data_IF_416105962083
#
_entry.id   IF_416105962083
#
_cell.length_a   1.000
_cell.length_b   1.000
_cell.length_c   1.000
_cell.angle_alpha   90.00
_cell.angle_beta   90.00
_cell.angle_gamma   90.00
#
_symmetry.space_group_name_H-M   'P 1'
#
loop_
_entity.id
_entity.type
_entity.pdbx_description
1 polymer ?
#
# COMPACT_ATOMS: atom_id res chain seq x y z
N UNK A 1 2.77 10.29 24.58
CA UNK A 1 3.24 9.34 23.47
C UNK A 1 4.07 9.66 22.40
N UNK A 2 4.89 9.51 21.96
CA UNK A 2 5.16 9.71 20.24
C UNK A 2 4.42 8.68 18.95
N UNK A 3 3.28 9.21 18.58
CA UNK A 3 2.73 8.91 17.38
C UNK A 3 3.69 7.52 16.37
N UNK A 4 3.23 6.27 16.41
CA UNK A 4 4.04 5.30 15.64
C UNK A 4 3.28 4.75 14.85
N UNK A 5 4.24 4.44 13.67
CA UNK A 5 3.13 3.47 12.49
C UNK A 5 3.61 2.10 12.26
N UNK A 6 3.19 1.02 11.40
CA UNK A 6 3.87 -0.22 11.39
C UNK A 6 5.31 0.04 10.41
N UNK A 7 6.29 -1.00 11.15
CA UNK A 7 7.66 -0.94 10.27
C UNK A 7 7.13 -0.98 8.80
N UNK A 8 6.54 -2.05 8.43
CA UNK A 8 6.26 -2.39 7.14
C UNK A 8 5.81 -1.26 6.09
N UNK A 9 5.18 -0.08 6.68
CA UNK A 9 4.61 1.36 5.88
C UNK A 9 6.10 2.21 5.47
N UNK A 10 7.22 2.40 6.05
CA UNK A 10 8.18 2.99 5.41
C UNK A 10 9.34 1.85 5.08
N UNK A 11 9.20 0.53 5.05
CA UNK A 11 9.73 -1.07 4.00
C UNK A 11 9.06 -0.48 2.74
N UNK A 12 7.71 -0.47 2.57
CA UNK A 12 6.54 -0.32 1.05
C UNK A 12 7.26 1.02 0.63
N UNK A 13 7.65 2.20 1.21
CA UNK A 13 8.08 3.35 0.49
C UNK A 13 9.41 2.63 0.16
N UNK A 14 10.32 2.78 0.85
CA UNK A 14 12.11 2.26 0.39
C UNK A 14 12.08 1.39 -0.79
N UNK A 15 11.07 0.23 -0.90
CA UNK A 15 11.20 -0.78 -1.33
C UNK A 15 10.28 -0.71 -2.53
N UNK A 16 9.66 0.93 -2.60
CA UNK A 16 9.29 1.21 -4.08
C UNK A 16 10.55 1.88 -4.68
N UNK A 17 10.90 2.73 -4.68
CA UNK A 17 11.69 3.99 -5.02
C UNK A 17 13.46 3.12 -5.27
N UNK A 18 13.55 1.93 -4.54
CA UNK A 18 14.76 1.14 -4.60
C UNK A 18 14.45 0.67 -6.10
N UNK A 19 12.68 -0.34 -6.34
CA UNK A 19 12.38 -0.63 -7.29
C UNK A 19 12.55 -0.07 -8.77
N UNK A 20 11.88 1.46 -8.31
CA UNK A 20 11.62 2.21 -9.75
C UNK A 20 13.29 2.64 -10.06
N UNK A 21 13.63 3.30 -9.17
CA UNK A 21 15.25 3.19 -9.34
C UNK A 21 16.40 2.45 -9.92
N UNK A 22 15.98 1.08 -9.90
CA UNK A 22 16.94 -0.16 -10.16
C UNK A 22 16.50 -0.25 -11.68
N UNK A 23 17.60 -0.31 -12.64
CA UNK A 23 17.63 -0.20 -13.88
C UNK A 23 17.04 -1.47 -14.23
N UNK A 24 15.89 -1.54 -15.57
CA UNK A 24 15.25 -2.98 -16.18
C UNK A 24 15.92 -3.54 -16.74
N UNK A 25 16.87 -3.15 -17.77
CA UNK A 25 17.68 -3.40 -18.78
C UNK A 25 19.21 -3.78 -18.56
N UNK A 26 19.86 -5.07 -19.34
CA UNK A 26 21.11 -5.43 -18.79
C UNK A 26 22.38 -4.17 -19.53
N UNK A 27 22.07 -3.67 -19.98
CA UNK A 27 22.59 -2.47 -20.70
C UNK A 27 23.04 -1.85 -19.62
N UNK A 28 21.78 -1.11 -19.06
CA UNK A 28 22.42 -0.21 -17.57
C UNK A 28 22.57 -0.55 -16.46
N UNK A 29 23.04 -1.81 -16.47
CA UNK A 29 23.34 -2.31 -15.41
C UNK A 29 25.19 -2.13 -14.86
N UNK A 30 25.71 -1.92 -16.21
CA UNK A 30 27.08 -1.61 -16.04
C UNK A 30 27.49 -0.37 -15.30
N UNK A 31 26.45 0.47 -15.36
CA UNK A 31 26.21 2.04 -15.00
C UNK A 31 25.96 1.91 -13.80
N UNK A 32 25.41 0.89 -12.70
CA UNK A 32 25.20 0.82 -11.79
C UNK A 32 25.60 1.74 -10.29
N UNK A 33 27.04 1.58 -10.53
CA UNK A 33 27.94 2.01 -9.82
C UNK A 33 28.14 3.52 -9.67
N UNK A 34 28.33 4.57 -11.30
CA UNK A 34 27.83 5.50 -11.17
C UNK A 34 26.47 6.02 -11.11
N UNK A 35 25.68 5.22 -11.22
CA UNK A 35 23.74 5.79 -11.01
C UNK A 35 23.75 5.79 -9.04
N UNK A 36 24.80 4.95 -8.50
CA UNK A 36 24.03 4.78 -6.65
C UNK A 36 24.41 5.91 -6.44
N UNK A 37 25.41 6.60 -6.62
CA UNK A 37 25.12 7.87 -6.02
C UNK A 37 24.33 9.04 -7.08
N UNK A 38 23.56 8.50 -7.85
CA UNK A 38 22.75 9.68 -8.59
C UNK A 38 21.24 9.68 -8.25
N UNK A 39 21.03 8.17 -7.65
CA UNK A 39 19.34 7.64 -7.68
C UNK A 39 19.77 7.24 -6.19
N UNK A 40 18.49 7.83 -5.88
CA UNK A 40 18.27 7.77 -4.00
C UNK A 40 18.21 6.38 -3.37
N UNK A 41 17.18 5.93 -4.44
CA UNK A 41 16.71 4.12 -4.59
C UNK A 41 17.65 3.04 -4.29
N UNK A 42 19.21 3.45 -5.22
CA UNK A 42 20.38 2.71 -5.01
C UNK A 42 21.29 3.03 -4.36
N UNK A 43 20.98 4.33 -2.93
CA UNK A 43 22.44 4.00 -2.28
C UNK A 43 22.47 3.53 -1.52
N UNK A 44 23.79 3.33 -0.58
CA UNK A 44 23.88 2.48 0.82
C UNK A 44 22.80 2.82 1.84
N UNK A 45 22.77 4.08 1.90
CA UNK A 45 21.61 4.68 3.06
C UNK A 45 20.10 4.02 2.86
N UNK A 46 19.54 4.04 1.24
CA UNK A 46 18.40 3.23 1.31
C UNK A 46 18.46 1.65 1.65
N UNK A 47 19.28 1.06 1.06
CA UNK A 47 19.60 0.20 1.43
C UNK A 47 20.11 -0.68 3.12
N UNK A 48 20.44 0.40 3.29
CA UNK A 48 20.64 -0.10 5.20
C UNK A 48 18.98 0.31 5.87
N UNK A 49 18.86 1.60 5.31
CA UNK A 49 17.29 1.34 5.99
C UNK A 49 16.07 0.41 5.84
N UNK A 50 16.32 0.11 4.10
CA UNK A 50 15.74 -0.63 3.76
C UNK A 50 15.40 -2.29 4.80
N UNK A 51 17.18 -2.82 4.95
CA UNK A 51 16.88 -3.45 6.00
C UNK A 51 16.87 -3.78 7.45
N UNK A 52 17.04 -2.29 7.66
CA UNK A 52 16.29 -2.15 9.49
C UNK A 52 14.89 -2.36 9.40
N UNK A 53 14.48 -1.91 8.57
CA UNK A 53 12.69 -1.71 8.66
C UNK A 53 12.06 -3.03 8.11
N UNK A 54 12.81 -4.19 7.55
CA UNK A 54 12.80 -5.17 7.52
C UNK A 54 12.58 -6.28 8.59
N UNK A 55 13.80 -6.33 8.63
CA UNK A 55 13.90 -6.71 10.10
C UNK A 55 12.88 -6.14 11.54
N UNK A 56 12.36 -4.91 11.27
CA UNK A 56 11.69 -4.45 12.53
C UNK A 56 10.26 -4.79 12.35
N UNK A 57 9.78 -4.92 10.69
CA UNK A 57 8.62 -5.52 10.29
C UNK A 57 8.15 -7.02 10.54
N UNK A 58 9.86 -7.91 10.44
CA UNK A 58 9.28 -9.24 10.94
C UNK A 58 9.26 -9.22 12.44
N UNK A 59 9.68 -8.58 13.13
CA UNK A 59 9.84 -8.76 14.62
C UNK A 59 8.13 -7.73 15.20
N UNK A 60 7.23 -7.21 14.50
CA UNK A 60 6.22 -6.36 14.39
C UNK A 60 6.73 -5.12 15.15
N UNK A 61 8.40 -4.58 15.09
CA UNK A 61 8.17 -3.96 15.45
C UNK A 61 7.24 -2.17 14.95
N UNK A 62 7.17 -1.37 15.16
CA UNK A 62 7.15 0.16 14.76
C UNK A 62 7.57 1.36 14.50
N UNK A 63 7.59 2.06 13.74
CA UNK A 63 8.62 3.33 13.26
C UNK A 63 7.83 4.69 13.83
N UNK A 64 8.71 5.75 14.10
CA UNK A 64 8.63 6.83 14.49
C UNK A 64 7.69 6.96 13.27
N UNK A 65 6.55 7.70 13.26
CA UNK A 65 5.35 8.42 12.48
C UNK A 65 6.27 9.77 11.93
N UNK A 66 6.86 10.37 12.43
CA UNK A 66 7.51 11.97 12.22
C UNK A 66 8.66 11.34 10.92
N UNK A 67 9.47 10.53 11.28
CA UNK A 67 10.47 9.55 10.77
C UNK A 67 10.12 8.88 9.03
N UNK A 68 8.45 8.66 9.26
CA UNK A 68 7.98 8.11 8.14
C UNK A 68 7.47 9.27 7.47
N UNK A 69 6.82 10.04 8.08
CA UNK A 69 6.43 11.30 7.40
C UNK A 69 7.12 12.73 6.29
N UNK A 70 9.04 12.54 7.11
CA UNK A 70 9.94 12.84 6.13
C UNK A 70 10.25 12.54 5.21
N UNK A 71 10.28 11.07 5.03
CA UNK A 71 10.62 10.04 3.97
C UNK A 71 9.39 9.87 3.12
N UNK A 72 8.31 10.13 3.55
CA UNK A 72 7.29 10.67 2.10
C UNK A 72 7.00 11.71 1.67
N UNK A 73 7.72 12.93 2.22
CA UNK A 73 7.77 14.05 2.05
C UNK A 73 9.13 14.10 1.43
N UNK A 74 10.05 13.38 1.45
CA UNK A 74 11.28 13.54 0.39
C UNK A 74 10.88 12.47 -1.08
N UNK A 75 10.34 11.73 -1.02
CA UNK A 75 9.75 11.19 -2.02
C UNK A 75 8.62 11.52 -2.97
N UNK A 76 7.47 12.77 -2.20
CA UNK A 76 6.90 13.74 -2.95
C UNK A 76 7.36 14.97 -3.23
N UNK A 77 8.71 15.05 -3.61
CA UNK A 77 9.12 15.83 -3.84
C UNK A 77 10.22 15.60 -5.73
N UNK A 78 10.14 14.18 -5.59
CA UNK A 78 10.60 13.61 -6.70
C UNK A 78 9.35 13.80 -8.28
N UNK A 79 9.53 13.74 -9.29
CA UNK A 79 8.64 13.77 -10.45
C UNK A 79 7.86 12.77 -10.87
N UNK A 80 8.37 11.40 -10.28
CA UNK A 80 8.06 10.22 -10.38
C UNK A 80 7.02 9.95 -9.08
N UNK A 81 6.79 10.76 -8.22
CA UNK A 81 5.92 10.56 -6.80
C UNK A 81 5.10 10.17 -6.83
N UNK A 82 4.16 9.71 -7.66
CA UNK A 82 3.08 9.07 -7.97
C UNK A 82 3.09 7.41 -8.27
N UNK A 83 3.91 7.25 -8.95
CA UNK A 83 4.48 5.99 -9.76
C UNK A 83 5.09 5.52 -8.32
N UNK A 84 5.89 6.41 -7.21
CA UNK A 84 6.21 5.33 -6.17
C UNK A 84 5.46 4.89 -5.50
N UNK A 85 4.62 5.82 -4.93
CA UNK A 85 3.21 6.03 -3.93
C UNK A 85 2.50 4.45 -4.22
N UNK A 86 1.89 4.85 -5.90
CA UNK A 86 1.53 3.47 -6.24
C UNK A 86 2.13 2.09 -6.04
N UNK A 87 3.40 1.97 -6.54
CA UNK A 87 4.03 1.00 -6.14
C UNK A 87 3.90 0.63 -4.57
N UNK A 88 4.49 1.30 -3.85
CA UNK A 88 4.81 1.38 -2.62
C UNK A 88 3.43 0.94 -1.71
N UNK A 89 2.39 1.35 -2.18
CA UNK A 89 0.63 0.98 -2.00
C UNK A 89 0.78 -0.43 -2.30
N UNK A 90 0.82 -1.31 -3.64
CA UNK A 90 0.93 -2.07 -4.09
C UNK A 90 2.20 -3.36 -3.36
N UNK A 91 3.03 -3.28 -2.48
CA UNK A 91 3.94 -3.60 -1.94
C UNK A 91 3.46 -3.77 -0.69
N UNK A 92 2.80 -2.79 0.38
CA UNK A 92 2.48 -3.01 1.12
C UNK A 92 0.73 -4.13 1.22
N UNK A 93 0.06 -3.87 0.05
CA UNK A 93 -1.29 -5.14 -0.04
C UNK A 93 -0.20 -6.52 -0.33
N UNK A 94 0.84 -6.61 -0.94
CA UNK A 94 1.00 -8.27 -1.07
C UNK A 94 1.76 -8.64 -0.20
N UNK A 95 2.52 -7.68 0.96
CA UNK A 95 3.16 -7.88 2.33
C UNK A 95 2.12 -8.11 3.54
N UNK A 96 1.18 -7.53 3.54
CA UNK A 96 0.33 -7.67 4.16
C UNK A 96 -0.21 -8.75 4.19
N UNK A 97 -0.83 -9.55 2.74
CA UNK A 97 -1.91 -10.39 2.37
C UNK A 97 -1.14 -11.54 3.01
N UNK A 98 0.35 -11.42 2.82
CA UNK A 98 0.82 -12.85 3.14
C UNK A 98 1.09 -13.19 4.81
N UNK A 99 0.65 -12.30 5.54
CA UNK A 99 0.24 -11.94 7.02
C UNK A 99 -0.86 -12.81 7.03
N UNK A 100 -1.52 -13.45 6.34
CA UNK A 100 -3.00 -14.31 5.88
C UNK A 100 -2.13 -15.57 6.02
N UNK A 101 -3.19 -16.69 6.78
CA UNK A 101 -2.35 -18.15 6.76
C UNK A 101 -2.70 -18.71 5.22
N UNK A 102 -2.05 -19.38 4.88
CA UNK A 102 -2.35 -19.99 3.79
C UNK A 102 -3.02 -20.87 3.51
N UNK A 103 -4.05 -21.60 4.30
CA UNK A 103 -5.10 -22.29 4.58
C UNK A 103 -5.80 -21.50 3.92
N UNK A 104 -6.22 -20.12 5.19
CA UNK A 104 -7.38 -19.13 4.44
C UNK A 104 -7.27 -18.64 3.29
N UNK A 105 -5.70 -18.12 2.97
CA UNK A 105 -6.12 -17.25 1.27
C UNK A 105 -6.84 -18.92 0.63
N UNK A 106 -6.47 -20.14 0.87
CA UNK A 106 -6.65 -21.01 0.04
C UNK A 106 -8.35 -21.24 0.09
N UNK A 107 -8.71 -21.36 0.64
CA UNK A 107 -10.21 -21.49 1.25
C UNK A 107 -11.28 -19.77 0.92
N UNK A 108 -10.75 -18.75 0.85
CA UNK A 108 -11.23 -17.55 0.25
C UNK A 108 -10.89 -17.80 -1.41
N UNK A 109 -10.31 -18.39 -2.24
CA UNK A 109 -9.86 -18.83 -3.52
C UNK A 109 -11.19 -19.69 -3.45
N UNK A 110 -11.20 -20.83 -2.93
CA UNK A 110 -12.01 -21.78 -3.09
C UNK A 110 -13.56 -21.84 -2.87
N UNK A 111 -14.34 -20.86 -2.19
CA UNK A 111 -15.38 -20.84 -1.58
C UNK A 111 -16.08 -19.67 -2.18
N UNK A 112 -17.61 -20.35 -2.00
CA UNK A 112 -18.17 -19.38 -3.03
C UNK A 112 -18.44 -17.73 -2.56
N UNK A 113 -18.35 -16.67 -3.42
CA UNK A 113 -18.44 -15.39 -2.68
C UNK A 113 -19.18 -15.06 -1.60
N UNK A 114 -20.30 -15.91 -1.87
CA UNK A 114 -21.11 -15.29 -0.40
C UNK A 114 -20.77 -15.62 0.91
N UNK A 115 -19.63 -17.13 1.18
CA UNK A 115 -19.10 -17.00 2.66
C UNK A 115 -17.76 -16.81 2.17
N UNK A 116 -17.27 -16.29 0.76
CA UNK A 116 -15.80 -15.98 0.88
C UNK A 116 -15.53 -14.29 1.49
N UNK A 117 -16.27 -13.43 1.19
CA UNK A 117 -16.28 -12.34 1.40
C UNK A 117 -16.47 -11.61 2.43
N UNK A 118 -17.68 -12.26 3.55
CA UNK A 118 -17.46 -11.65 5.40
C UNK A 118 -16.04 -12.35 5.46
N UNK A 119 -15.21 -13.23 5.27
CA UNK A 119 -14.02 -13.72 5.63
C UNK A 119 -13.23 -12.93 5.44
N UNK A 120 -13.07 -11.92 4.27
CA UNK A 120 -12.06 -11.16 3.28
C UNK A 120 -12.46 -9.92 3.75
N UNK A 121 -13.56 -9.41 4.44
CA UNK A 121 -14.23 -8.45 4.67
C UNK A 121 -12.99 -8.10 6.24
N UNK A 122 -13.48 -8.89 7.45
CA UNK A 122 -12.85 -9.12 8.06
C UNK A 122 -11.27 -8.85 8.53
N UNK A 123 -10.78 -9.53 6.97
CA UNK A 123 -8.88 -9.38 6.82
C UNK A 123 -8.72 -7.69 6.66
N UNK A 124 -9.40 -7.60 5.63
CA UNK A 124 -9.20 -6.28 4.61
C UNK A 124 -9.38 -5.07 6.08
N UNK A 125 -9.83 -5.34 6.91
CA UNK A 125 -10.62 -4.66 8.39
C UNK A 125 -9.19 -4.39 9.09
N UNK A 126 -8.90 -6.08 9.12
CA UNK A 126 -7.79 -5.92 9.88
C UNK A 126 -6.66 -5.56 9.34
N UNK A 127 -6.27 -5.65 8.50
CA UNK A 127 -5.04 -5.02 7.16
C UNK A 127 -5.08 -3.47 7.61
N UNK A 128 -6.57 -2.50 7.25
CA UNK A 128 -6.58 -1.75 7.12
C UNK A 128 -6.38 -0.98 8.50
N UNK A 129 -6.69 -1.43 9.50
CA UNK A 129 -6.70 -0.95 11.06
C UNK A 129 -5.08 -1.03 11.56
N UNK A 130 -4.38 -1.80 11.39
CA UNK A 130 -3.00 -2.45 11.60
C UNK A 130 -1.92 -1.69 10.58
N UNK A 131 -1.92 -1.27 9.52
CA UNK A 131 -0.98 -0.95 8.84
C UNK A 131 -1.34 0.34 8.26
N UNK A 132 -2.68 0.78 7.93
CA UNK A 132 -2.67 1.88 7.14
C UNK A 132 -3.88 2.89 8.25
N UNK A 133 -3.96 2.59 9.51
CA UNK A 133 -4.12 3.43 10.76
C UNK A 133 -6.07 3.74 9.94
N UNK A 134 -6.34 3.03 8.86
CA UNK A 134 -7.62 3.01 8.52
C UNK A 134 -8.85 2.17 9.18
N UNK A 135 -10.11 2.99 9.11
CA UNK A 135 -11.52 2.34 9.30
C UNK A 135 -12.18 1.72 7.76
N UNK A 136 -11.98 0.54 7.98
CA UNK A 136 -13.40 0.03 6.78
C UNK A 136 -14.31 -0.39 7.34
N UNK A 137 -15.54 0.18 6.39
CA UNK A 137 -17.26 -0.03 6.74
C UNK A 137 -17.70 -0.79 5.49
N UNK A 138 -18.45 -1.00 5.66
CA UNK A 138 -19.63 -1.58 3.96
C UNK A 138 -20.87 -0.80 4.30
N UNK A 139 -21.27 -0.24 2.93
CA UNK A 139 -22.38 0.51 2.89
C UNK A 139 -23.17 0.30 1.49
N UNK A 140 -23.99 -0.54 1.81
CA UNK A 140 -24.62 -1.22 0.57
C UNK A 140 -23.76 -2.58 0.06
N UNK A 141 -23.59 -1.58 -1.69
CA UNK A 141 -22.56 -2.88 -2.51
C UNK A 141 -21.14 -2.41 -2.37
N UNK A 142 -20.60 -1.44 -1.54
CA UNK A 142 -19.47 -0.76 -1.67
C UNK A 142 -19.16 -0.90 -0.11
N UNK A 143 -17.45 -1.33 -0.42
CA UNK A 143 -16.51 -0.93 0.75
C UNK A 143 -15.92 0.27 0.76
N UNK A 144 -15.97 1.12 1.90
CA UNK A 144 -15.59 1.95 2.33
C UNK A 144 -14.23 2.40 3.37
N UNK A 145 -13.40 2.92 2.99
CA UNK A 145 -12.12 3.05 3.58
C UNK A 145 -12.07 4.22 4.10
N UNK A 146 -11.51 4.87 5.63
CA UNK A 146 -11.31 5.81 6.13
C UNK A 146 -10.26 6.02 6.58
N UNK A 147 -9.14 7.01 6.77
CA UNK A 147 -8.20 7.21 7.12
C UNK A 147 -8.27 8.66 7.80
N UNK A 148 -8.14 8.66 9.24
CA UNK A 148 -8.87 10.14 9.74
C UNK A 148 -6.61 10.93 9.46
N UNK A 149 -5.77 9.89 9.42
CA UNK A 149 -4.45 10.87 9.20
C UNK A 149 -3.76 10.18 8.39
N UNK A 150 -3.70 10.95 7.12
CA UNK A 150 -2.47 9.88 6.07
C UNK A 150 -1.58 10.44 6.55
N UNK A 151 -0.32 9.55 6.44
CA UNK A 151 1.06 10.00 6.72
C UNK A 151 1.77 10.14 5.27
N UNK A 152 0.77 10.05 4.19
CA UNK A 152 1.44 10.54 2.94
C UNK A 152 0.84 11.62 2.41
N UNK A 153 -0.25 12.55 2.81
CA UNK A 153 -1.10 12.99 2.35
C UNK A 153 -0.59 14.71 2.37
N UNK A 154 0.66 14.96 3.24
CA UNK A 154 1.31 16.10 3.03
C UNK A 154 2.63 16.11 2.80
N UNK A 155 2.89 14.82 1.42
CA UNK A 155 3.93 14.61 1.19
C UNK A 155 4.45 15.36 -0.17
N UNK A 156 3.28 15.24 -0.97
CA UNK A 156 3.33 15.85 -2.48
C UNK A 156 2.28 16.75 -2.26
N UNK A 157 2.49 17.97 -4.05
CA UNK A 157 1.31 18.75 -4.14
C UNK A 157 -0.03 17.68 -4.54
N UNK A 158 -1.10 18.15 -4.23
CA UNK A 158 -2.48 17.71 -4.91
C UNK A 158 -2.76 16.36 -3.83
N UNK A 159 -3.33 15.81 -4.50
CA UNK A 159 -3.48 14.60 -3.38
C UNK A 159 -2.47 13.26 -4.03
N UNK A 160 -1.27 13.50 -5.20
CA UNK A 160 -0.35 11.92 -5.36
C UNK A 160 -0.17 11.72 -4.23
N UNK A 161 0.30 11.75 -2.89
CA UNK A 161 0.34 11.18 -1.59
C UNK A 161 -0.93 9.64 -1.53
N UNK A 162 -1.98 10.33 -1.33
CA UNK A 162 -3.42 9.46 -1.97
C UNK A 162 -3.21 8.31 -2.57
N UNK A 163 -2.60 8.46 -3.83
CA UNK A 163 -2.33 7.19 -4.31
C UNK A 163 -1.99 6.16 -3.71
N UNK A 164 -1.24 5.93 -2.74
CA UNK A 164 -0.89 4.86 -1.97
C UNK A 164 -1.69 4.18 -1.19
N UNK A 165 -2.51 4.67 -1.19
CA UNK A 165 -3.81 4.14 -0.12
C UNK A 165 -4.98 3.43 -1.23
N UNK A 166 -4.82 3.90 -2.07
CA UNK A 166 -6.24 3.88 -3.24
C UNK A 166 -5.09 2.37 -3.71
N UNK A 167 -3.58 2.14 -4.51
CA UNK A 167 -3.26 0.98 -4.80
C UNK A 167 -3.28 0.05 -3.84
N UNK A 168 -3.20 0.84 -2.15
CA UNK A 168 -2.90 -0.90 -1.44
C UNK A 168 -4.65 -1.37 -1.21
N UNK A 169 -5.52 -0.62 -1.36
CA UNK A 169 -6.77 -1.30 -1.35
C UNK A 169 -7.53 -2.01 -2.67
N UNK A 170 -7.19 -1.87 -3.82
CA UNK A 170 -7.63 -2.05 -5.18
C UNK A 170 -6.46 -3.22 -5.31
N UNK A 171 -5.38 -3.36 -5.12
CA UNK A 171 -4.56 -4.73 -4.82
C UNK A 171 -4.38 -5.94 -4.05
N UNK A 172 -5.20 -4.95 -2.35
CA UNK A 172 -5.59 -6.48 -1.32
C UNK A 172 -6.88 -6.66 -1.63
N UNK A 173 -8.21 -5.99 -2.49
CA UNK A 173 -9.09 -6.80 -2.96
C UNK A 173 -8.96 -7.27 -3.69
N UNK A 174 -7.98 -7.11 -4.85
CA UNK A 174 -8.06 -8.07 -6.03
C UNK A 174 -7.08 -9.48 -5.75
N UNK A 175 -6.40 -9.61 -4.60
CA UNK A 175 -5.99 -10.44 -3.58
C UNK A 175 -6.40 -11.32 -2.81
N UNK A 176 -7.78 -11.06 -2.62
CA UNK A 176 -8.79 -11.54 -1.32
C UNK A 176 -10.09 -11.98 -2.04
N UNK A 177 -10.30 -11.06 -2.85
CA UNK A 177 -11.70 -11.50 -3.89
C UNK A 177 -11.89 -11.96 -5.51
N UNK A 178 -10.41 -11.21 -6.25
CA UNK A 178 -10.58 -11.50 -7.34
C UNK A 178 -10.86 -10.35 -7.80
N UNK A 179 -11.38 -8.99 -7.13
CA UNK A 179 -11.98 -7.75 -7.34
C UNK A 179 -10.73 -7.04 -8.66
N UNK A 180 -11.37 -6.29 -9.44
CA UNK A 180 -10.52 -5.81 -10.30
C UNK A 180 -11.17 -3.86 -10.64
N UNK A 181 -12.43 -3.97 -9.87
CA UNK A 181 -13.44 -2.50 -9.83
C UNK A 181 -12.02 -1.79 -9.41
N UNK A 182 -12.50 -0.81 -9.61
CA UNK A 182 -12.51 0.70 -9.57
C UNK A 182 -12.26 1.33 -7.96
N UNK A 183 -11.03 1.54 -7.72
CA UNK A 183 -11.41 2.63 -5.97
C UNK A 183 -11.22 3.78 -6.38
N UNK A 184 -12.42 4.56 -6.14
CA UNK A 184 -12.48 6.01 -6.22
C UNK A 184 -11.65 6.73 -4.68
N UNK A 185 -11.13 7.66 -4.83
CA UNK A 185 -10.85 8.88 -3.63
C UNK A 185 -11.75 9.51 -3.27
N UNK A 186 -12.88 9.29 -2.78
CA UNK A 186 -14.07 10.40 -2.52
C UNK A 186 -13.94 11.42 -2.11
N UNK A 187 -13.38 11.32 -0.72
CA UNK A 187 -12.80 12.81 -0.16
C UNK A 187 -12.24 12.77 0.28
N UNK A 188 -11.36 14.03 0.83
CA UNK A 188 -9.86 14.10 1.04
C UNK A 188 -9.42 15.13 2.12
N UNK A 189 -8.48 15.27 3.14
CA UNK A 189 -8.40 16.10 4.10
C UNK A 189 -8.09 17.44 3.11
N UNK A 190 -6.88 17.48 2.37
CA UNK A 190 -6.65 18.59 1.48
C UNK A 190 -7.66 19.48 1.00
N UNK A 191 -9.14 18.69 0.59
CA UNK A 191 -10.26 19.40 0.17
C UNK A 191 -10.77 20.00 1.31
N UNK A 192 -10.29 20.17 2.24
CA UNK A 192 -11.11 20.67 3.98
C UNK A 192 -12.39 19.55 4.55
N UNK A 193 -12.39 18.88 4.12
CA UNK A 193 -13.22 17.64 4.25
C UNK A 193 -13.08 16.50 5.24
N UNK A 194 -12.38 16.75 6.41
CA UNK A 194 -11.82 16.25 7.51
C UNK A 194 -11.16 15.07 7.25
N UNK A 195 -11.77 14.13 6.69
CA UNK A 195 -10.54 12.73 6.70
C UNK A 195 -10.49 12.43 5.30
N UNK A 196 -9.33 11.35 4.91
CA UNK A 196 -9.60 11.19 2.96
C UNK A 196 -10.12 9.52 3.30
N UNK A 197 -11.26 9.49 2.25
CA UNK A 197 -12.25 8.32 2.10
C UNK A 197 -11.96 7.91 0.84
N UNK A 198 -11.64 6.33 1.12
CA UNK A 198 -12.06 5.48 -0.28
C UNK A 198 -12.76 4.53 -0.66
N UNK A 199 -13.44 4.54 -2.17
CA UNK A 199 -14.75 3.79 -1.87
C UNK A 199 -14.15 2.67 -3.51
N UNK A 200 -14.33 1.41 -2.84
CA UNK A 200 -14.13 0.66 -3.63
C UNK A 200 -15.64 -0.09 -3.84
N UNK A 201 -16.21 -0.88 -5.38
CA UNK A 201 -17.27 -1.70 -5.59
C UNK A 201 -16.77 -3.49 -4.74
N UNK A 202 -17.68 -3.64 -4.23
CA UNK A 202 -17.51 -4.83 -3.63
C UNK A 202 -18.19 -5.85 -4.16
N UNK A 203 -19.29 -5.52 -5.41
CA UNK A 203 -20.13 -6.31 -6.24
C UNK A 203 -18.43 -7.53 -6.41
N UNK A 204 -18.78 -9.10 -6.59
CA UNK A 204 -17.90 -10.27 -6.92
C UNK A 204 -17.65 -10.07 -8.28
N UNK A 205 -16.70 -9.99 -9.05
CA UNK A 205 -16.49 -10.52 -10.55
C UNK A 205 -17.29 -11.79 -9.89
N UNK A 206 -17.97 -12.40 -10.96
CA UNK A 206 -18.69 -13.19 -11.55
C UNK A 206 -17.66 -13.97 -12.10
N UNK A 207 -17.18 -15.27 -11.73
CA UNK A 207 -16.14 -16.02 -11.99
C UNK A 207 -16.41 -17.35 -12.70
N UNK A 208 -18.01 -16.95 -13.35
CA UNK A 208 -18.48 -17.79 -14.57
C UNK A 208 -18.13 -17.35 -15.57
N UNK A 209 -17.67 -15.93 -16.45
CA UNK A 209 -17.77 -15.41 -17.37
C UNK A 209 -16.06 -15.89 -17.81
N UNK A 210 -15.84 -16.72 -17.67
CA UNK A 210 -14.03 -17.01 -18.03
C UNK A 210 -13.72 -18.30 -18.09
N UNK A 211 -14.55 -18.96 -18.58
CA UNK A 211 -14.45 -20.49 -19.43
C UNK A 211 -15.43 -20.52 -20.69
N UNK A 212 -15.19 -19.73 -21.71
CA UNK A 212 -15.50 -20.27 -23.05
C UNK A 212 -14.24 -19.80 -24.05
#
# INVERSE_FOLDING_TARGET
>A
MLATVDALLPLSLLEAVRSIDTPQDQSDAEYVDELRNKRLGLSDTVYLQIKRHSEAARKGQRAGQDEVMGLAKLIGRRPDAEAVFRSAGRYMARQSYRTISPVTRTMMRLLPAAVARPVAFRHVRKIAARYLSGNMRRVGSFLVMEVPRSITLDSAPGSVGCTYYEATLRELLALLIGSIGAVEHVRCTRRGEGSCEWRADWRAFDRTVGLE
#
